data_IF_275023935983
#
_entry.id   IF_275023935983
#
_cell.length_a   1.000
_cell.length_b   1.000
_cell.length_c   1.000
_cell.angle_alpha   90.00
_cell.angle_beta   90.00
_cell.angle_gamma   90.00
#
_symmetry.space_group_name_H-M   'P 1'
#
loop_
_entity.id
_entity.type
_entity.pdbx_description
1 polymer ?
#
# COMPACT_ATOMS: atom_id res chain seq x y z
N UNK A 1 -5.82 21.27 -23.44
CA UNK A 1 -6.75 22.49 -22.25
C UNK A 1 -8.43 21.68 -21.99
N UNK A 2 -7.53 21.35 -20.86
CA UNK A 2 -8.89 21.04 -19.93
C UNK A 2 -7.65 20.70 -18.42
N UNK A 3 -7.63 21.77 -17.78
CA UNK A 3 -6.71 21.88 -16.47
C UNK A 3 -7.91 21.33 -15.41
N UNK A 4 -7.29 21.34 -13.92
CA UNK A 4 -7.39 21.75 -12.66
C UNK A 4 -8.94 21.40 -12.07
N UNK A 5 -8.93 19.90 -11.61
CA UNK A 5 -9.58 19.97 -9.68
C UNK A 5 -8.59 19.81 -9.02
N UNK A 6 -7.65 20.56 -8.34
CA UNK A 6 -8.41 20.94 -6.91
C UNK A 6 -7.68 22.11 -6.76
N UNK A 7 -8.17 23.09 -5.73
CA UNK A 7 -7.76 24.18 -5.07
C UNK A 7 -8.90 25.46 -4.67
N UNK A 8 -8.53 25.62 -3.31
CA UNK A 8 -9.46 26.64 -2.49
C UNK A 8 -10.66 26.57 -2.52
N UNK A 9 -11.45 26.52 -0.92
CA UNK A 9 -12.46 27.09 -0.55
C UNK A 9 -11.86 28.19 0.40
N UNK A 10 -12.31 29.12 -0.13
CA UNK A 10 -12.40 30.38 0.90
C UNK A 10 -13.51 31.16 1.01
N UNK A 11 -14.69 31.24 1.96
CA UNK A 11 -15.85 31.83 1.45
C UNK A 11 -15.77 33.54 1.22
N UNK A 12 -16.98 33.96 0.58
CA UNK A 12 -17.18 35.33 -0.11
C UNK A 12 -17.52 36.10 1.08
N UNK A 13 -17.10 37.28 1.39
CA UNK A 13 -17.93 38.51 1.82
C UNK A 13 -18.98 39.14 0.82
N UNK A 14 -20.10 39.46 1.68
CA UNK A 14 -21.22 40.39 1.35
C UNK A 14 -21.35 41.36 2.03
N UNK A 15 -21.34 42.86 1.02
CA UNK A 15 -21.38 43.96 1.80
C UNK A 15 -23.11 44.36 1.70
N UNK A 16 -23.65 45.06 2.33
CA UNK A 16 -24.43 46.06 2.55
C UNK A 16 -26.45 45.81 2.53
N UNK A 17 -27.01 46.80 3.17
CA UNK A 17 -26.87 47.87 4.19
C UNK A 17 -27.91 47.75 5.27
N UNK A 18 -27.64 48.55 6.11
CA UNK A 18 -28.57 48.86 7.44
C UNK A 18 -30.02 49.42 6.87
N UNK A 19 -31.01 48.76 7.49
CA UNK A 19 -32.16 50.21 7.89
C UNK A 19 -32.74 49.40 9.19
N UNK A 20 -33.54 50.50 9.78
CA UNK A 20 -34.20 50.86 11.18
C UNK A 20 -35.38 50.14 11.16
N UNK A 21 -35.89 49.77 12.19
CA UNK A 21 -36.97 49.72 13.09
C UNK A 21 -37.02 49.02 14.34
N UNK A 22 -38.15 49.54 15.38
CA UNK A 22 -37.76 49.46 16.88
C UNK A 22 -38.16 48.23 17.49
N UNK A 23 -37.42 48.17 18.92
CA UNK A 23 -37.95 47.50 19.72
C UNK A 23 -39.75 47.40 20.42
N UNK A 24 -40.13 46.05 20.57
CA UNK A 24 -40.54 46.11 22.29
C UNK A 24 -41.30 44.46 22.07
N UNK A 25 -40.73 43.41 22.28
CA UNK A 25 -41.39 42.80 22.88
C UNK A 25 -40.85 41.54 24.12
N UNK A 26 -41.72 41.58 25.38
CA UNK A 26 -40.52 40.91 26.17
C UNK A 26 -39.64 39.36 26.50
N UNK A 27 -38.83 39.52 27.37
CA UNK A 27 -38.19 38.40 27.36
C UNK A 27 -38.76 36.97 27.47
N UNK A 28 -39.29 35.88 27.21
CA UNK A 28 -38.88 34.52 26.81
C UNK A 28 -37.64 33.74 27.52
N UNK A 29 -37.25 33.78 28.98
CA UNK A 29 -35.74 33.19 28.63
C UNK A 29 -35.31 31.82 28.50
N UNK A 30 -35.49 31.66 27.21
CA UNK A 30 -34.89 30.11 27.09
C UNK A 30 -33.52 30.02 26.55
N UNK A 31 -32.91 29.31 27.97
CA UNK A 31 -31.59 28.70 27.95
C UNK A 31 -31.10 28.70 26.88
N UNK A 32 -29.66 29.24 26.40
CA UNK A 32 -29.47 28.56 25.12
C UNK A 32 -27.72 28.64 25.91
N UNK A 33 -27.70 27.09 26.30
CA UNK A 33 -26.21 27.00 27.18
C UNK A 33 -25.55 26.90 25.75
N UNK A 34 -24.84 28.03 25.75
CA UNK A 34 -23.22 27.48 24.71
C UNK A 34 -22.47 26.29 25.12
N UNK A 35 -22.47 25.40 25.01
CA UNK A 35 -21.85 24.22 24.71
C UNK A 35 -20.77 24.49 24.27
N UNK A 36 -19.81 25.17 25.05
CA UNK A 36 -18.33 24.92 24.67
C UNK A 36 -17.67 23.62 24.67
N UNK A 37 -17.39 23.23 23.12
CA UNK A 37 -16.66 22.12 22.93
C UNK A 37 -15.60 21.74 24.48
N UNK A 38 -16.09 20.94 25.32
CA UNK A 38 -14.94 20.33 26.07
C UNK A 38 -14.10 19.77 25.36
N UNK A 39 -12.75 20.26 25.17
CA UNK A 39 -11.25 19.57 24.99
C UNK A 39 -11.62 17.66 25.31
N UNK A 40 -11.80 17.41 24.95
CA UNK A 40 -11.80 15.70 24.93
C UNK A 40 -10.54 15.52 25.03
N UNK A 41 -9.80 15.54 26.29
CA UNK A 41 -8.10 14.88 26.45
C UNK A 41 -8.53 13.58 26.12
N UNK A 42 -7.70 13.34 25.17
CA UNK A 42 -7.42 11.86 24.10
C UNK A 42 -7.41 11.22 25.67
N UNK A 43 -7.85 10.00 25.26
CA UNK A 43 -7.97 9.14 26.56
C UNK A 43 -6.03 8.71 26.47
N UNK A 44 -5.53 8.42 27.24
CA UNK A 44 -4.41 8.04 27.05
C UNK A 44 -3.52 6.82 26.39
N UNK A 45 -4.52 5.59 26.99
CA UNK A 45 -4.42 4.29 25.90
C UNK A 45 -4.54 5.07 24.06
N UNK A 46 -4.55 5.89 23.75
CA UNK A 46 -4.63 6.26 22.41
C UNK A 46 -3.94 6.74 22.30
N UNK A 47 -3.14 7.93 23.19
CA UNK A 47 -2.07 8.00 22.55
C UNK A 47 -0.80 7.11 22.49
N UNK A 48 -0.97 5.76 23.51
CA UNK A 48 -0.19 5.05 23.28
C UNK A 48 -0.31 3.60 22.09
N UNK A 49 -1.26 3.97 21.59
CA UNK A 49 -1.44 2.99 20.10
C UNK A 49 -0.24 3.05 19.56
N UNK A 50 0.28 3.75 18.94
CA UNK A 50 1.32 3.50 17.72
C UNK A 50 2.35 2.77 18.51
N UNK A 51 2.77 2.94 19.69
CA UNK A 51 3.69 1.68 19.92
C UNK A 51 3.14 0.64 20.51
N UNK A 52 2.26 0.19 20.41
CA UNK A 52 1.60 -0.95 20.68
C UNK A 52 1.15 -1.49 18.80
N UNK A 53 0.87 -0.75 18.27
CA UNK A 53 0.44 -1.17 16.45
C UNK A 53 1.50 -1.19 15.97
N UNK A 54 1.46 -2.87 15.26
CA UNK A 54 2.24 -3.38 14.09
C UNK A 54 2.55 -2.64 12.59
N UNK A 55 3.48 -1.79 13.17
CA UNK A 55 3.73 -0.77 11.65
C UNK A 55 4.81 -1.49 11.06
N UNK A 56 4.86 -0.81 10.01
CA UNK A 56 6.26 -1.32 9.12
C UNK A 56 6.30 -0.08 7.77
N UNK A 57 7.79 0.37 7.33
CA UNK A 57 7.85 0.87 6.08
C UNK A 57 7.20 0.17 4.88
N UNK A 58 6.37 1.02 3.88
CA UNK A 58 6.00 0.09 2.90
C UNK A 58 6.55 -0.05 1.43
N UNK A 59 6.71 1.61 1.41
CA UNK A 59 7.19 1.89 0.21
C UNK A 59 7.54 3.53 0.09
N UNK A 60 8.30 3.90 -0.73
CA UNK A 60 8.40 5.55 -1.12
C UNK A 60 7.98 5.61 -2.14
N UNK A 61 6.87 6.35 -2.41
CA UNK A 61 6.55 7.00 -3.66
C UNK A 61 7.39 8.00 -4.63
N UNK A 62 7.49 7.83 -5.73
CA UNK A 62 8.22 8.40 -6.30
C UNK A 62 8.06 9.23 -7.97
N UNK A 63 8.35 10.04 -8.70
CA UNK A 63 7.70 10.22 -10.03
C UNK A 63 8.90 10.31 -11.05
N UNK A 64 9.29 9.34 -12.19
CA UNK A 64 10.30 9.51 -13.35
C UNK A 64 9.67 9.40 -14.66
N UNK A 65 10.43 10.27 -15.20
CA UNK A 65 10.39 10.64 -16.42
C UNK A 65 10.10 10.39 -17.34
N UNK A 66 11.08 8.39 -17.25
CA UNK A 66 11.13 7.59 -17.86
C UNK A 66 11.39 6.25 -17.09
N UNK A 67 10.11 5.43 -17.04
CA UNK A 67 9.60 4.63 -16.58
C UNK A 67 10.88 2.98 -16.80
N UNK A 68 10.62 3.10 -18.00
CA UNK A 68 11.49 1.76 -18.65
C UNK A 68 13.05 2.57 -18.29
N UNK A 69 13.56 3.26 -18.91
CA UNK A 69 15.21 3.96 -18.06
C UNK A 69 15.09 3.33 -16.57
N UNK A 70 14.54 4.10 -15.90
CA UNK A 70 14.65 3.52 -14.40
C UNK A 70 14.32 2.24 -14.07
N UNK A 71 13.33 1.46 -14.53
CA UNK A 71 13.26 0.19 -13.94
C UNK A 71 14.80 -0.45 -14.74
N UNK A 72 15.48 -0.48 -15.97
CA UNK A 72 16.55 -0.83 -16.32
C UNK A 72 17.95 -0.64 -15.57
N UNK A 73 17.94 0.69 -15.19
CA UNK A 73 18.60 1.06 -14.40
C UNK A 73 19.08 0.65 -12.60
N UNK A 74 17.99 0.38 -12.20
CA UNK A 74 17.40 -0.53 -10.97
C UNK A 74 17.81 -1.61 -10.87
N UNK A 75 17.48 -2.29 -12.10
CA UNK A 75 17.37 -3.60 -12.06
C UNK A 75 18.81 -4.08 -12.77
N UNK A 76 19.66 -3.30 -13.88
CA UNK A 76 20.88 -4.05 -14.29
C UNK A 76 21.51 -2.92 -13.42
N UNK A 77 21.95 -1.82 -12.85
CA UNK A 77 22.61 -1.37 -11.60
C UNK A 77 22.35 -1.80 -10.34
N UNK A 78 21.64 -1.30 -9.54
CA UNK A 78 21.20 -1.57 -8.12
C UNK A 78 21.15 -2.96 -7.99
N UNK A 79 20.46 -4.29 -8.85
CA UNK A 79 20.19 -5.34 -8.62
C UNK A 79 18.62 -5.37 -8.22
N UNK A 80 18.01 -4.36 -8.46
CA UNK A 80 16.18 -4.42 -7.53
C UNK A 80 15.95 -5.59 -8.66
N UNK A 81 14.63 -6.07 -7.99
CA UNK A 81 13.52 -6.86 -8.91
C UNK A 81 12.53 -5.89 -9.48
N UNK A 82 12.15 -5.89 -10.56
CA UNK A 82 10.59 -5.62 -10.82
C UNK A 82 9.82 -6.32 -10.19
N UNK A 83 8.99 -5.75 -9.50
CA UNK A 83 7.85 -7.17 -8.41
C UNK A 83 6.39 -6.53 -9.20
N UNK A 84 6.17 -5.76 -9.03
CA UNK A 84 4.59 -5.06 -9.99
C UNK A 84 4.60 -4.52 -10.52
N UNK A 85 4.24 -4.06 -11.82
CA UNK A 85 3.72 -3.05 -12.99
C UNK A 85 2.48 -2.97 -12.80
N UNK A 86 2.08 -1.87 -13.15
CA UNK A 86 0.03 -1.44 -13.36
C UNK A 86 0.30 -0.68 -13.80
N UNK A 87 -0.36 -0.33 -15.26
CA UNK A 87 -1.07 0.55 -15.79
C UNK A 87 -2.30 1.22 -15.87
N UNK A 88 -2.75 2.47 -15.37
CA UNK A 88 -4.01 3.11 -15.48
C UNK A 88 -4.39 3.97 -16.18
N UNK A 89 -4.13 3.73 -17.91
CA UNK A 89 -4.70 4.45 -18.68
C UNK A 89 -5.66 5.38 -18.43
N UNK A 90 -6.80 5.01 -17.30
CA UNK A 90 -8.16 5.86 -17.53
C UNK A 90 -7.41 7.28 -16.59
N UNK A 91 -6.51 7.38 -15.78
CA UNK A 91 -5.86 8.29 -15.02
C UNK A 91 -4.77 8.85 -15.61
N UNK A 92 -3.90 8.22 -16.85
CA UNK A 92 -2.66 7.99 -17.36
C UNK A 92 -1.86 8.22 -16.50
N UNK A 93 -1.27 7.11 -15.49
CA UNK A 93 -0.11 7.02 -15.24
C UNK A 93 0.13 5.42 -15.21
N UNK A 94 1.11 5.07 -14.83
CA UNK A 94 1.59 3.52 -14.62
C UNK A 94 2.94 3.76 -13.11
N UNK A 95 2.52 2.90 -12.52
CA UNK A 95 3.42 2.24 -11.56
C UNK A 95 4.53 1.47 -12.07
N UNK A 96 5.42 1.03 -11.38
CA UNK A 96 6.18 0.25 -11.00
C UNK A 96 6.84 -0.55 -9.40
N UNK A 97 7.17 -1.37 -9.21
CA UNK A 97 7.54 -1.96 -7.94
C UNK A 97 8.65 -2.41 -8.02
N UNK A 98 9.51 -1.40 -7.26
CA UNK A 98 10.81 -2.25 -7.51
C UNK A 98 11.33 -2.32 -5.98
N UNK A 99 12.72 -3.63 -5.79
CA UNK A 99 12.71 -4.14 -5.12
C UNK A 99 14.08 -4.99 -4.96
N UNK A 100 14.57 -5.15 -3.29
CA UNK A 100 15.41 -6.66 -3.92
C UNK A 100 14.58 -7.99 -2.92
N UNK A 101 13.58 -7.75 -2.34
CA UNK A 101 12.80 -8.58 -2.51
C UNK A 101 11.20 -8.53 -2.50
N UNK A 102 10.15 -9.82 -2.09
CA UNK A 102 8.78 -9.15 -1.66
C UNK A 102 8.17 -8.20 -1.55
N UNK A 103 7.00 -7.71 -1.48
CA UNK A 103 6.45 -6.51 -1.16
C UNK A 103 6.01 -6.89 0.70
N UNK A 104 5.77 -7.96 0.65
CA UNK A 104 5.11 -8.70 1.86
C UNK A 104 6.54 -8.09 3.38
N UNK A 105 7.12 -8.42 2.75
CA UNK A 105 8.17 -8.58 3.11
C UNK A 105 9.77 -7.20 3.78
N UNK A 106 9.40 -6.27 2.64
CA UNK A 106 10.11 -6.00 2.17
C UNK A 106 9.87 -4.38 1.58
N UNK A 107 10.77 -3.41 2.27
CA UNK A 107 10.28 -1.64 1.58
C UNK A 107 11.05 -1.63 0.06
N UNK A 108 10.16 -1.07 -0.37
CA UNK A 108 10.21 -0.85 -2.28
C UNK A 108 9.74 0.34 -2.55
N UNK A 109 10.36 0.80 -3.67
CA UNK A 109 10.13 1.91 -4.69
C UNK A 109 8.69 1.54 -5.31
N UNK A 110 7.65 2.66 -5.22
CA UNK A 110 6.74 2.92 -6.24
C UNK A 110 7.19 3.80 -7.04
N UNK A 111 7.74 3.77 -8.67
CA UNK A 111 8.12 4.91 -9.44
C UNK A 111 6.58 4.98 -9.81
N UNK A 112 6.34 6.36 -9.89
CA UNK A 112 4.86 6.90 -11.20
C UNK A 112 5.17 7.64 -12.25
N UNK A 113 5.09 7.07 -13.44
CA UNK A 113 5.15 7.72 -14.47
C UNK A 113 3.89 8.18 -14.89
N UNK A 114 4.01 9.74 -15.31
CA UNK A 114 2.64 10.47 -16.02
C UNK A 114 2.59 10.65 -17.29
N UNK A 115 1.84 10.25 -18.01
CA UNK A 115 1.62 10.16 -19.31
C UNK A 115 2.10 11.36 -20.21
N UNK A 116 3.63 11.60 -20.85
CA UNK A 116 4.33 12.65 -21.41
C UNK A 116 4.99 13.62 -20.66
N UNK A 117 4.73 13.22 -19.07
CA UNK A 117 5.98 13.98 -17.94
C UNK A 117 7.16 13.41 -18.18
N UNK A 118 8.14 14.33 -18.77
CA UNK A 118 9.82 13.82 -18.80
C UNK A 118 10.25 13.84 -18.12
N UNK A 119 10.06 14.93 -17.11
CA UNK A 119 10.61 15.60 -16.06
C UNK A 119 10.27 15.95 -14.84
N UNK A 120 10.91 16.54 -13.75
CA UNK A 120 10.33 16.63 -12.24
C UNK A 120 10.93 17.56 -11.44
N UNK A 121 10.61 18.74 -10.60
CA UNK A 121 11.72 19.39 -9.77
C UNK A 121 12.09 17.96 -8.52
N UNK A 122 12.92 17.77 -8.14
CA UNK A 122 13.37 17.08 -6.79
C UNK A 122 13.29 17.91 -5.79
N UNK A 123 13.05 19.62 -6.18
CA UNK A 123 13.46 20.18 -4.87
C UNK A 123 14.68 19.99 -3.97
N UNK A 124 15.21 20.77 -2.80
CA UNK A 124 16.42 21.01 -1.97
C UNK A 124 16.00 19.63 -0.71
N UNK A 125 15.01 19.96 -0.64
CA UNK A 125 14.05 19.07 0.70
C UNK A 125 14.87 17.28 1.21
N UNK A 126 14.48 16.94 -0.74
CA UNK A 126 14.78 15.43 -0.81
C UNK A 126 16.06 15.14 -0.63
N UNK A 127 16.74 14.38 0.38
CA UNK A 127 17.77 13.84 0.81
C UNK A 127 18.20 13.05 -0.65
N UNK A 128 18.32 11.63 -0.18
CA UNK A 128 18.35 10.87 -1.31
C UNK A 128 17.59 9.34 -0.44
N UNK A 129 18.16 8.20 -1.09
CA UNK A 129 17.47 6.60 -0.86
C UNK A 129 19.09 5.98 -0.43
N UNK A 130 19.01 5.30 0.74
CA UNK A 130 20.31 4.50 0.73
C UNK A 130 20.26 3.11 0.68
N UNK A 131 21.27 2.68 -0.11
CA UNK A 131 21.28 0.71 -0.56
C UNK A 131 22.15 0.15 0.19
N UNK A 132 22.56 -0.45 1.06
CA UNK A 132 23.70 -1.36 1.23
C UNK A 132 24.35 -2.26 0.86
N UNK A 133 25.05 -2.33 1.09
CA UNK A 133 26.02 -3.74 -0.13
C UNK A 133 26.56 -3.90 0.33
N UNK A 134 27.59 -5.52 0.16
CA UNK A 134 28.91 -5.73 0.84
C UNK A 134 30.16 -5.11 0.01
N UNK A 135 29.68 -5.17 -1.27
CA UNK A 135 31.15 -4.18 -1.79
C UNK A 135 30.63 -3.13 -3.00
N UNK A 136 31.01 -1.28 -1.65
CA UNK A 136 30.40 -0.60 -2.34
C UNK A 136 31.56 0.13 -3.89
N UNK A 137 32.58 -0.35 -3.19
CA UNK A 137 33.63 -0.42 -4.97
C UNK A 137 33.11 -0.67 -5.90
N UNK A 138 32.49 -2.21 -6.14
CA UNK A 138 32.25 -3.14 -7.31
C UNK A 138 31.07 -2.81 -7.59
N UNK A 139 29.98 -2.05 -6.67
CA UNK A 139 28.43 -1.57 -7.49
C UNK A 139 28.82 -0.41 -8.15
N UNK A 140 29.43 0.60 -7.41
CA UNK A 140 30.17 2.01 -8.30
C UNK A 140 30.54 1.64 -9.82
N UNK A 141 31.24 1.08 -9.74
CA UNK A 141 31.87 0.21 -11.39
C UNK A 141 30.74 -0.20 -11.83
N UNK A 142 30.25 -0.81 -11.61
CA UNK A 142 28.87 -1.38 -12.47
C UNK A 142 27.56 -0.47 -12.65
N UNK A 143 27.24 0.60 -11.71
CA UNK A 143 26.56 1.57 -12.27
C UNK A 143 27.42 2.94 -13.00
N UNK A 144 28.66 3.13 -12.84
CA UNK A 144 29.24 3.75 -13.88
C UNK A 144 29.44 2.99 -15.39
N UNK A 145 29.71 2.22 -15.31
CA UNK A 145 29.33 1.13 -16.75
C UNK A 145 27.78 1.53 -17.56
N UNK A 146 26.73 1.77 -16.44
CA UNK A 146 25.83 1.89 -17.09
C UNK A 146 25.17 3.31 -17.36
N UNK A 147 26.26 4.07 -17.37
CA UNK A 147 25.98 5.37 -17.36
C UNK A 147 26.07 6.45 -16.17
N UNK A 148 25.50 5.94 -14.73
CA UNK A 148 25.37 6.26 -13.38
C UNK A 148 26.14 7.57 -13.40
N UNK A 149 25.38 8.77 -12.52
CA UNK A 149 26.48 9.49 -12.34
C UNK A 149 27.29 9.87 -10.73
N UNK A 150 28.00 9.60 -10.38
CA UNK A 150 28.76 9.34 -9.38
C UNK A 150 29.01 10.56 -9.07
N UNK A 151 28.36 10.97 -8.13
CA UNK A 151 28.91 12.07 -7.29
C UNK A 151 29.49 12.48 -6.64
N UNK A 152 29.73 11.34 -5.67
CA UNK A 152 30.97 11.08 -4.69
C UNK A 152 31.36 9.66 -4.90
N UNK A 153 32.61 9.49 -4.93
CA UNK A 153 33.57 8.39 -4.77
C UNK A 153 33.22 7.39 -4.23
N UNK A 154 33.67 6.08 -3.92
CA UNK A 154 33.65 5.33 -3.15
C UNK A 154 35.02 5.55 -1.96
N UNK A 155 34.67 5.79 -0.90
CA UNK A 155 35.35 6.06 0.45
C UNK A 155 34.90 6.35 1.88
N UNK A 156 35.68 6.23 2.82
CA UNK A 156 35.26 6.17 4.06
C UNK A 156 34.66 7.77 4.15
N UNK A 157 33.55 7.79 4.73
CA UNK A 157 32.61 9.07 5.12
C UNK A 157 33.66 9.98 6.44
N UNK A 158 33.03 11.49 5.97
CA UNK A 158 34.43 12.01 6.68
C UNK A 158 34.70 11.93 8.04
N UNK A 159 35.19 11.66 9.16
CA UNK A 159 35.29 11.60 10.36
C UNK A 159 34.51 10.12 10.67
N UNK A 160 34.84 9.38 9.73
CA UNK A 160 34.41 7.72 10.19
C UNK A 160 35.07 6.99 9.30
N UNK A 161 34.48 5.48 9.89
CA UNK A 161 35.49 4.29 9.18
C UNK A 161 34.46 3.50 7.95
N UNK A 162 33.27 3.80 7.91
CA UNK A 162 31.92 3.72 6.84
C UNK A 162 32.24 3.80 5.25
N UNK A 163 32.52 3.11 4.35
CA UNK A 163 32.96 3.13 3.05
C UNK A 163 31.53 3.48 2.53
N UNK A 164 31.13 4.65 1.90
CA UNK A 164 30.37 4.98 1.01
C UNK A 164 30.51 5.95 -0.26
N UNK A 165 29.40 5.83 -1.04
CA UNK A 165 29.66 6.26 -2.34
C UNK A 165 27.93 7.16 -2.52
N UNK A 166 27.93 8.23 -3.26
CA UNK A 166 26.93 8.76 -3.90
C UNK A 166 26.91 8.59 -5.48
N UNK A 167 25.81 8.04 -6.06
CA UNK A 167 25.21 8.34 -7.38
C UNK A 167 24.13 8.72 -7.54
N UNK A 168 23.93 9.79 -8.91
CA UNK A 168 22.40 10.17 -8.90
C UNK A 168 22.01 8.69 -9.93
N UNK A 169 20.49 8.96 -9.80
CA UNK A 169 19.65 7.77 -11.21
C UNK A 169 19.37 8.40 -12.41
N UNK A 170 18.65 7.80 -13.56
CA UNK A 170 18.38 8.70 -14.13
C UNK A 170 17.42 10.24 -14.57
N UNK A 171 16.78 10.15 -13.67
CA UNK A 171 15.92 11.48 -13.43
C UNK A 171 16.77 12.34 -11.76
N UNK A 172 17.77 12.25 -11.67
CA UNK A 172 18.67 12.60 -10.53
C UNK A 172 18.43 12.76 -9.05
N UNK A 173 17.66 11.62 -8.60
CA UNK A 173 17.04 11.24 -7.47
C UNK A 173 18.66 10.57 -7.09
N UNK A 174 19.32 11.20 -5.33
CA UNK A 174 20.04 10.80 -5.47
C UNK A 174 20.19 8.74 -4.58
N UNK A 175 21.05 8.45 -4.84
CA UNK A 175 21.04 7.01 -3.91
C UNK A 175 22.75 7.14 -3.09
N UNK A 176 22.41 6.79 -1.58
CA UNK A 176 23.69 6.61 -0.88
C UNK A 176 23.88 5.34 -0.98
N UNK A 177 25.39 4.46 -1.54
CA UNK A 177 25.73 3.24 -1.27
C UNK A 177 26.62 3.09 -0.40
N UNK A 178 26.22 2.37 0.78
CA UNK A 178 26.65 2.30 2.44
C UNK A 178 27.28 1.01 2.13
N UNK A 179 28.91 0.29 2.07
CA UNK A 179 29.20 -0.76 2.67
C UNK A 179 28.85 -1.39 4.09
N UNK A 180 28.32 -2.25 4.29
CA UNK A 180 27.51 -3.28 5.34
C UNK A 180 27.88 -4.84 5.30
N UNK A 181 27.82 -5.41 5.98
CA UNK A 181 27.75 -6.80 5.48
C UNK A 181 26.27 -7.27 5.22
N UNK A 182 25.88 -8.81 4.88
CA UNK A 182 24.74 -9.37 4.54
C UNK A 182 23.84 -8.40 5.54
N UNK A 183 22.52 -7.98 5.13
CA UNK A 183 21.48 -7.68 5.89
C UNK A 183 19.99 -7.88 5.10
N UNK A 184 19.03 -8.15 5.63
CA UNK A 184 17.89 -8.41 5.24
C UNK A 184 17.12 -7.24 4.52
N UNK A 185 17.47 -5.90 4.58
CA UNK A 185 16.62 -4.97 3.89
C UNK A 185 17.98 -4.41 3.30
N UNK A 186 18.20 -4.29 2.06
CA UNK A 186 19.62 -3.60 1.13
C UNK A 186 19.09 -2.10 0.88
N UNK A 187 17.46 -2.05 1.12
CA UNK A 187 17.30 -0.28 0.65
C UNK A 187 17.30 -0.22 1.64
N UNK A 188 17.78 0.32 2.59
CA UNK A 188 17.74 0.10 3.97
C UNK A 188 17.70 2.19 4.19
N UNK A 189 17.32 3.26 3.78
CA UNK A 189 17.35 4.30 4.43
C UNK A 189 16.49 5.41 3.21
N UNK A 190 15.56 5.88 3.91
CA UNK A 190 15.12 7.26 3.34
C UNK A 190 15.52 8.80 3.99
N UNK A 191 16.12 9.61 3.29
CA UNK A 191 16.93 10.43 4.05
C UNK A 191 15.93 12.06 3.62
N UNK A 192 15.07 12.63 4.66
CA UNK A 192 14.66 14.11 4.19
C UNK A 192 15.21 15.23 5.26
N UNK A 193 15.02 16.30 4.27
CA UNK A 193 16.32 17.24 5.44
C UNK A 193 15.20 18.16 6.35
N UNK A 194 14.86 18.22 7.16
CA UNK A 194 13.83 19.16 8.18
C UNK A 194 14.59 20.47 8.31
N UNK A 195 13.74 21.30 9.05
CA UNK A 195 14.19 22.59 9.82
C UNK A 195 14.74 22.53 11.05
N UNK A 196 13.88 21.60 11.70
CA UNK A 196 13.87 21.32 13.31
C UNK A 196 14.15 19.88 13.30
N UNK A 197 15.19 19.67 13.84
CA UNK A 197 15.33 17.73 14.28
C UNK A 197 14.41 17.23 15.20
N UNK A 198 14.79 18.45 16.27
CA UNK A 198 14.23 17.82 17.50
C UNK A 198 12.96 17.33 17.97
N UNK A 199 11.64 18.98 16.90
CA UNK A 199 10.74 18.80 16.86
C UNK A 199 10.20 17.48 15.56
N UNK A 200 10.79 17.12 14.69
CA UNK A 200 10.58 16.21 13.66
C UNK A 200 10.56 14.36 14.28
N UNK A 201 12.27 14.74 15.07
CA UNK A 201 11.98 13.05 16.02
C UNK A 201 10.71 12.90 16.52
N UNK A 202 10.15 14.44 17.98
CA UNK A 202 8.93 14.05 18.55
C UNK A 202 8.04 13.44 17.78
N UNK A 203 7.73 13.80 16.62
CA UNK A 203 6.36 13.51 15.64
C UNK A 203 6.81 12.61 14.96
N UNK A 204 7.79 12.03 14.89
CA UNK A 204 7.84 11.21 14.30
C UNK A 204 7.54 9.44 15.79
N UNK A 205 8.58 10.51 16.55
CA UNK A 205 7.95 9.01 17.81
C UNK A 205 6.49 9.09 18.20
N UNK A 206 5.74 10.57 18.37
CA UNK A 206 3.96 10.73 19.40
C UNK A 206 3.64 10.29 18.18
N UNK A 207 3.29 10.67 16.51
CA UNK A 207 2.12 10.48 15.34
C UNK A 207 2.72 8.77 14.93
N UNK A 208 3.82 8.65 14.60
CA UNK A 208 4.41 7.43 14.05
C UNK A 208 5.04 6.03 14.55
N UNK A 209 5.04 6.19 16.32
CA UNK A 209 5.43 5.13 17.07
C UNK A 209 7.01 5.15 16.62
N UNK A 210 7.90 5.46 15.72
CA UNK A 210 9.26 5.23 15.32
C UNK A 210 9.78 5.16 16.46
N UNK A 211 10.83 4.24 17.08
CA UNK A 211 12.19 5.08 17.85
C UNK A 211 12.93 5.83 17.38
N UNK A 212 13.57 6.97 18.50
CA UNK A 212 15.10 7.06 17.67
C UNK A 212 16.57 6.38 18.15
N UNK A 213 16.45 5.67 16.84
CA UNK A 213 17.75 4.96 16.52
C UNK A 213 19.20 5.50 17.06
N UNK A 214 19.55 6.19 16.76
CA UNK A 214 20.77 7.18 16.42
C UNK A 214 20.56 8.75 16.20
N UNK A 215 21.26 9.25 16.68
CA UNK A 215 21.31 10.91 16.75
C UNK A 215 22.91 11.13 17.03
N UNK A 216 23.49 11.96 15.52
CA UNK A 216 24.64 12.58 15.23
C UNK A 216 24.72 13.71 15.53
N UNK A 217 25.36 14.35 15.85
CA UNK A 217 25.95 15.81 15.64
C UNK A 217 27.38 15.85 14.95
N UNK A 218 27.63 16.60 14.04
CA UNK A 218 28.74 17.35 13.27
C UNK A 218 28.95 18.10 13.27
N UNK A 219 29.52 19.25 14.18
CA UNK A 219 29.52 20.69 14.25
C UNK A 219 30.55 21.02 12.84
N UNK A 220 31.26 20.61 13.03
CA UNK A 220 32.74 20.35 12.02
C UNK A 220 32.29 21.19 10.66
N UNK A 221 31.14 20.57 10.16
CA UNK A 221 30.37 20.08 8.96
C UNK A 221 28.88 20.92 8.94
N UNK A 222 28.50 21.50 10.26
CA UNK A 222 27.03 22.20 10.64
C UNK A 222 25.82 21.67 10.27
N UNK A 223 26.03 19.60 10.32
CA UNK A 223 24.46 19.31 10.12
C UNK A 223 24.26 18.58 11.63
N UNK A 224 23.15 18.17 11.66
CA UNK A 224 22.93 16.77 12.68
C UNK A 224 22.07 15.91 11.87
N UNK A 225 22.05 14.54 12.66
CA UNK A 225 20.98 13.72 11.45
C UNK A 225 20.79 12.97 12.73
N UNK A 226 19.40 12.06 12.38
CA UNK A 226 18.94 11.07 13.42
C UNK A 226 18.40 10.38 12.38
N UNK A 227 18.07 8.47 12.88
CA UNK A 227 17.65 7.71 12.16
C UNK A 227 16.60 7.55 13.30
N UNK A 228 15.21 6.84 12.54
CA UNK A 228 14.12 7.00 13.46
C UNK A 228 13.41 5.59 12.30
N UNK A 229 12.96 4.64 13.05
CA UNK A 229 12.21 3.43 12.40
C UNK A 229 11.86 2.51 13.33
N UNK A 230 11.58 0.96 13.20
CA UNK A 230 10.34 0.11 13.78
C UNK A 230 11.53 -0.88 14.25
N UNK A 231 12.57 -0.89 13.82
CA UNK A 231 13.96 -2.14 14.08
C UNK A 231 15.17 -1.31 14.12
N UNK A 232 16.03 -2.18 14.51
CA UNK A 232 17.18 -1.87 14.50
C UNK A 232 18.02 -1.29 13.44
N UNK A 233 18.67 -0.23 13.25
CA UNK A 233 19.33 0.44 11.71
C UNK A 233 19.97 -0.66 10.95
N UNK A 234 20.30 -1.96 11.46
CA UNK A 234 21.28 -2.70 10.48
C UNK A 234 20.15 -3.62 9.73
N UNK A 235 18.91 -3.69 9.99
CA UNK A 235 18.06 -4.92 9.89
C UNK A 235 16.94 -4.33 9.40
N UNK A 236 16.62 -2.97 9.08
CA UNK A 236 15.30 -2.56 8.47
C UNK A 236 15.61 -1.32 7.68
N UNK A 237 14.66 -0.60 6.75
CA UNK A 237 15.15 0.59 5.87
C UNK A 237 14.59 1.72 7.55
N UNK A 238 15.14 2.80 7.73
CA UNK A 238 15.09 3.62 8.35
C UNK A 238 14.83 5.33 7.81
N UNK A 239 14.15 5.65 8.60
CA UNK A 239 13.86 7.49 7.64
C UNK A 239 14.82 8.36 8.85
N UNK A 240 15.93 8.59 7.28
CA UNK A 240 17.24 9.75 7.89
C UNK A 240 16.76 10.77 7.92
N UNK A 241 16.43 11.49 8.88
CA UNK A 241 16.63 13.24 9.07
C UNK A 241 17.75 14.08 9.74
N UNK A 242 17.82 14.68 8.21
CA UNK A 242 18.67 15.46 8.54
C UNK A 242 18.83 17.10 8.69
N UNK A 243 19.14 17.68 9.85
CA UNK A 243 18.98 19.46 10.19
C UNK A 243 20.40 19.71 9.65
N UNK A 244 20.60 20.77 8.65
CA UNK A 244 21.81 21.92 8.55
C UNK A 244 21.55 23.29 9.29
N UNK A 245 22.82 23.69 10.03
CA UNK A 245 22.27 24.68 10.88
C UNK A 245 22.20 26.00 10.12
N UNK A 246 20.67 26.48 10.86
CA UNK A 246 20.14 27.50 10.43
C UNK A 246 19.37 27.45 9.08
N UNK A 247 19.03 26.86 8.70
CA UNK A 247 18.49 26.25 7.33
C UNK A 247 17.12 25.69 8.01
N UNK A 248 16.04 26.48 7.60
CA UNK A 248 14.72 25.71 8.86
C UNK A 248 13.69 25.68 7.50
N UNK A 249 14.11 25.73 6.35
CA UNK A 249 12.99 25.76 5.41
C UNK A 249 13.88 25.16 3.77
N UNK A 250 12.63 24.07 3.58
CA UNK A 250 13.09 23.23 1.37
C UNK A 250 12.09 23.30 0.76
N UNK A 251 12.77 23.34 -0.29
CA UNK A 251 11.74 23.21 -1.27
C UNK A 251 11.53 21.99 -1.36
N UNK A 252 10.14 21.81 -1.36
CA UNK A 252 9.99 20.22 -1.67
C UNK A 252 9.88 19.58 -2.74
N UNK A 253 10.10 20.14 -4.13
CA UNK A 253 9.82 20.16 -5.10
C UNK A 253 8.70 19.45 -5.47
N UNK A 254 8.24 18.76 -7.04
CA UNK A 254 7.18 17.54 -7.15
C UNK A 254 7.53 16.59 -7.39
N UNK A 255 8.56 15.63 -7.14
CA UNK A 255 9.11 14.42 -7.54
C UNK A 255 8.86 13.61 -6.65
N UNK A 256 9.20 13.87 -5.38
CA UNK A 256 8.97 13.16 -4.55
C UNK A 256 7.38 13.12 -4.14
N UNK A 257 6.97 11.71 -3.99
CA UNK A 257 5.38 12.40 -3.37
C UNK A 257 5.06 11.58 -1.89
N UNK A 258 5.72 10.90 -1.42
CA UNK A 258 5.39 10.32 0.18
C UNK A 258 5.67 8.65 0.57
N UNK A 259 6.37 9.01 1.59
CA UNK A 259 6.34 7.48 2.26
C UNK A 259 4.84 6.41 2.39
N UNK A 260 4.66 5.61 2.23
CA UNK A 260 3.26 4.89 2.82
C UNK A 260 3.92 3.63 4.09
N UNK A 261 3.16 3.88 5.15
CA UNK A 261 3.74 3.08 6.29
C UNK A 261 2.41 2.10 6.83
N UNK A 262 2.68 1.46 7.36
CA UNK A 262 2.04 -0.39 7.81
C UNK A 262 0.83 0.53 8.82
N UNK A 263 -0.65 -0.19 9.09
CA UNK A 263 -1.04 0.43 10.59
C UNK A 263 -2.24 -0.43 10.78
N UNK A 264 -2.23 -1.56 12.00
CA UNK A 264 -3.65 -2.43 12.17
C UNK A 264 -5.10 -1.80 12.16
N UNK A 265 -4.76 -0.03 12.34
CA UNK A 265 -6.01 0.36 12.51
C UNK A 265 -5.79 1.98 11.95
N UNK A 266 -6.12 2.31 10.68
CA UNK A 266 -6.03 3.68 9.95
C UNK A 266 -6.58 4.98 10.44
N UNK A 267 -8.01 4.71 11.46
CA UNK A 267 -8.80 5.63 12.31
C UNK A 267 -7.79 5.68 13.62
N UNK A 268 -7.63 4.84 14.45
CA UNK A 268 -7.05 5.30 15.11
C UNK A 268 -5.77 6.01 15.38
N UNK A 269 -4.85 5.61 14.04
CA UNK A 269 -3.60 6.25 13.59
C UNK A 269 -4.14 7.42 13.18
N UNK A 270 -4.93 7.69 12.42
CA UNK A 270 -5.44 9.20 11.72
C UNK A 270 -6.16 10.29 13.28
N UNK A 271 -6.18 9.76 14.18
CA UNK A 271 -6.93 10.63 15.68
C UNK A 271 -5.35 11.12 16.16
N UNK A 272 -4.58 9.88 16.78
CA UNK A 272 -3.53 10.48 17.04
C UNK A 272 -2.45 11.46 16.16
N UNK A 273 -2.68 10.93 15.08
CA UNK A 273 -1.86 11.95 13.93
C UNK A 273 -2.59 13.44 14.45
N UNK A 274 -3.98 13.63 14.05
CA UNK A 274 -4.45 14.15 14.42
C UNK A 274 -4.32 15.58 15.61
N UNK A 275 -4.39 14.70 17.09
CA UNK A 275 -3.59 15.12 18.14
C UNK A 275 -1.98 15.65 17.94
N UNK A 276 -1.25 14.74 17.56
CA UNK A 276 0.32 15.41 17.60
C UNK A 276 0.56 16.11 16.50
N UNK A 277 -0.78 16.89 15.53
CA UNK A 277 -0.27 17.74 14.79
C UNK A 277 -0.96 18.84 14.74
N UNK A 278 -1.75 19.06 15.99
CA UNK A 278 -2.15 20.35 17.13
C UNK A 278 -0.42 20.73 17.72
N UNK A 279 0.02 19.99 18.07
CA UNK A 279 1.30 19.91 19.03
C UNK A 279 2.31 20.64 18.64
N UNK A 280 2.61 19.85 17.71
CA UNK A 280 4.04 19.59 17.07
C UNK A 280 4.01 20.59 15.44
N UNK A 281 2.93 20.21 14.94
CA UNK A 281 2.72 20.85 13.57
C UNK A 281 2.65 20.13 12.26
N UNK A 282 1.68 20.25 11.11
CA UNK A 282 1.46 19.18 10.50
C UNK A 282 0.00 19.24 9.88
N UNK A 283 -0.28 18.53 9.32
CA UNK A 283 -1.74 18.37 8.89
C UNK A 283 -2.36 17.15 8.09
N UNK A 284 -3.43 16.85 8.58
CA UNK A 284 -4.40 15.82 7.97
C UNK A 284 -4.29 15.82 6.56
N UNK A 285 -4.09 15.46 5.52
CA UNK A 285 -4.28 15.63 3.42
C UNK A 285 -5.43 15.13 3.91
N UNK A 286 -6.08 13.49 3.72
CA UNK A 286 -7.00 12.63 3.79
C UNK A 286 -7.43 11.88 5.03
N UNK A 287 -8.88 11.97 5.25
CA UNK A 287 -9.39 11.72 6.67
C UNK A 287 -9.18 10.18 6.35
N UNK A 288 -9.09 9.11 7.01
CA UNK A 288 -8.90 7.64 7.39
C UNK A 288 -10.77 7.16 6.76
N UNK A 289 -10.19 6.38 5.70
CA UNK A 289 -11.86 5.90 5.51
C UNK A 289 -11.22 4.79 3.72
N UNK A 290 -11.92 4.11 3.02
CA UNK A 290 -11.98 3.56 1.73
C UNK A 290 -11.27 4.34 0.87
N UNK A 291 -10.90 3.48 -0.04
CA UNK A 291 -10.41 3.90 -1.25
C UNK A 291 -11.22 3.82 -2.04
N UNK A 292 -12.19 4.51 -2.96
CA UNK A 292 -12.97 3.80 -4.00
C UNK A 292 -12.50 2.83 -4.87
N UNK A 293 -13.35 1.60 -4.99
CA UNK A 293 -12.84 0.50 -6.16
C UNK A 293 -12.08 -0.56 -5.70
N UNK A 294 -10.81 0.18 -4.53
CA UNK A 294 -9.78 -1.26 -4.01
C UNK A 294 -10.22 -1.43 -2.50
N UNK A 295 -10.68 -1.21 -1.96
CA UNK A 295 -11.08 -1.47 -0.84
C UNK A 295 -10.30 -1.03 -0.01
N UNK A 296 -8.94 -0.68 0.03
CA UNK A 296 -7.75 -0.63 0.87
C UNK A 296 -8.85 0.58 1.59
N UNK A 297 -8.26 0.88 3.37
CA UNK A 297 -8.87 1.47 4.18
C UNK A 297 -6.88 2.33 4.64
N UNK A 298 -6.77 4.01 3.71
CA UNK A 298 -5.87 4.74 4.16
C UNK A 298 -6.40 6.22 5.03
N UNK A 299 -5.34 6.77 5.70
CA UNK A 299 -5.56 8.17 6.07
C UNK A 299 -4.39 8.73 5.23
N UNK A 300 -4.19 10.10 4.82
CA UNK A 300 -2.73 10.47 4.67
C UNK A 300 -2.58 12.36 5.41
N UNK A 301 -0.93 12.38 5.57
CA UNK A 301 -0.97 13.58 6.50
C UNK A 301 0.70 14.16 6.35
N UNK A 302 0.45 15.51 6.00
CA UNK A 302 1.99 16.45 6.44
C UNK A 302 2.25 16.15 7.72
N UNK A 303 3.99 15.99 8.06
CA UNK A 303 4.65 16.28 8.95
C UNK A 303 4.50 17.81 8.97
N UNK A 304 5.41 18.47 10.17
CA UNK A 304 5.66 19.79 10.40
C UNK A 304 6.45 20.42 9.46
N UNK A 305 7.37 19.75 8.64
CA UNK A 305 8.34 20.22 7.66
C UNK A 305 7.33 19.89 6.09
N UNK A 306 6.04 19.14 6.34
CA UNK A 306 5.54 19.11 5.01
C UNK A 306 5.64 17.56 4.15
N UNK A 307 6.38 17.06 4.78
CA UNK A 307 6.20 15.68 3.94
C UNK A 307 5.43 14.86 4.54
N UNK A 308 4.80 14.28 3.02
CA UNK A 308 3.86 13.49 3.12
C UNK A 308 4.03 12.16 3.64
N UNK A 309 2.69 11.63 4.73
CA UNK A 309 3.33 10.07 4.56
C UNK A 309 1.57 9.88 4.31
N UNK A 310 1.46 8.38 4.18
CA UNK A 310 0.37 7.55 3.78
C UNK A 310 -0.10 6.04 4.69
N UNK A 311 -0.63 5.91 6.33
CA UNK A 311 -0.88 5.00 6.42
C UNK A 311 -2.03 3.86 5.71
N UNK A 312 -1.22 2.81 5.95
CA UNK A 312 -2.18 1.82 4.67
C UNK A 312 -2.56 0.83 6.05
N UNK A 313 -3.95 0.43 5.51
CA UNK A 313 -4.62 -0.75 6.73
C UNK A 313 -3.80 -2.20 6.64
N UNK A 314 -3.08 -2.76 7.12
CA UNK A 314 -2.45 -3.76 7.33
C UNK A 314 -2.86 -4.82 6.63
N UNK A 315 -4.92 -4.84 6.73
CA UNK A 315 -5.79 -6.22 6.18
C UNK A 315 -5.88 -5.57 4.50
N UNK A 316 -5.26 -4.74 4.21
CA UNK A 316 -5.33 -4.46 2.80
C UNK A 316 -4.05 -4.92 1.89
N UNK A 317 -2.64 -5.18 2.78
CA UNK A 317 -1.72 -5.37 1.95
C UNK A 317 -1.86 -6.53 2.03
N UNK A 318 -2.41 -7.40 2.72
CA UNK A 318 -2.26 -9.60 2.90
C UNK A 318 -3.29 -9.63 1.56
N UNK A 319 -3.57 -9.38 0.82
CA UNK A 319 -4.44 -9.92 -0.33
C UNK A 319 -3.73 -9.89 -1.65
N UNK A 320 -3.38 -10.79 -1.85
CA UNK A 320 -2.41 -10.92 -3.00
C UNK A 320 -3.14 -10.33 -4.28
N UNK A 321 -2.14 -9.68 -4.87
CA UNK A 321 -2.53 -8.77 -6.82
C UNK A 321 -3.25 -9.25 -7.13
N UNK A 322 -3.45 -11.07 -7.13
CA UNK A 322 -3.13 -11.80 -8.32
C UNK A 322 -5.33 -11.75 -8.47
N UNK A 323 -5.98 -11.05 -9.05
CA UNK A 323 -7.27 -11.24 -9.94
C UNK A 323 -8.54 -9.87 -9.29
N UNK A 324 -8.87 -9.11 -10.33
CA UNK A 324 -9.82 -8.62 -10.22
C UNK A 324 -10.85 -9.44 -9.90
N UNK A 325 -11.50 -9.06 -9.02
CA UNK A 325 -12.51 -9.83 -7.99
C UNK A 325 -14.28 -9.43 -8.97
N UNK A 326 -14.03 -10.02 -10.35
CA UNK A 326 -15.17 -10.18 -11.03
C UNK A 326 -16.40 -10.48 -10.39
N UNK A 327 -17.38 -9.36 -9.72
CA UNK A 327 -18.49 -9.12 -9.19
C UNK A 327 -19.34 -9.28 -10.52
N UNK A 328 -19.86 -10.57 -10.94
CA UNK A 328 -20.50 -10.65 -11.91
C UNK A 328 -21.81 -10.08 -11.15
N UNK A 329 -22.64 -9.27 -11.11
CA UNK A 329 -23.96 -8.93 -11.08
C UNK A 329 -24.80 -9.55 -12.31
N UNK A 330 -25.77 -10.71 -11.76
CA UNK A 330 -26.82 -11.21 -12.58
C UNK A 330 -28.01 -10.31 -12.24
N UNK A 331 -28.25 -9.41 -13.06
CA UNK A 331 -29.51 -8.82 -12.73
C UNK A 331 -30.36 -9.67 -13.59
N UNK A 332 -30.84 -10.76 -12.93
CA UNK A 332 -32.39 -11.29 -13.45
C UNK A 332 -33.41 -11.01 -12.14
N UNK A 333 -34.69 -10.46 -12.04
CA UNK A 333 -35.31 -10.00 -11.19
C UNK A 333 -35.90 -10.80 -9.86
N UNK A 334 -35.11 -9.63 -8.98
CA UNK A 334 -35.96 -9.77 -7.50
C UNK A 334 -35.79 -11.46 -6.86
N UNK A 335 -34.17 -11.34 -6.52
CA UNK A 335 -33.31 -11.57 -5.19
C UNK A 335 -31.99 -11.27 -5.50
N UNK A 336 -31.30 -10.83 -4.47
CA UNK A 336 -29.63 -10.18 -4.52
C UNK A 336 -29.08 -11.24 -3.79
N UNK A 337 -28.45 -12.34 -5.04
CA UNK A 337 -27.47 -13.44 -4.08
C UNK A 337 -26.17 -13.36 -4.32
N UNK A 338 -25.29 -12.71 -3.65
CA UNK A 338 -24.07 -12.62 -2.81
C UNK A 338 -23.58 -13.69 -2.78
N UNK A 339 -22.36 -14.38 -3.84
CA UNK A 339 -22.08 -15.32 -3.67
C UNK A 339 -19.94 -14.74 -3.53
N UNK A 340 -19.85 -14.97 -2.54
CA UNK A 340 -18.17 -14.74 -2.22
C UNK A 340 -17.61 -16.24 -2.39
N UNK A 341 -16.31 -16.30 -3.30
CA UNK A 341 -15.49 -17.70 -3.12
C UNK A 341 -14.17 -17.01 -2.59
N UNK A 342 -13.52 -17.84 -1.84
CA UNK A 342 -12.36 -17.15 -1.06
C UNK A 342 -11.86 -18.88 -1.40
N UNK A 343 -10.48 -18.65 -1.36
CA UNK A 343 -9.45 -19.82 -1.70
C UNK A 343 -8.39 -19.59 -0.29
N UNK A 344 -8.95 -20.81 0.15
CA UNK A 344 -8.11 -21.07 1.32
C UNK A 344 -7.34 -22.35 1.26
N UNK A 345 -5.57 -21.95 1.53
CA UNK A 345 -5.11 -23.16 1.18
C UNK A 345 -5.00 -24.31 0.10
N UNK A 346 -5.28 -23.82 -0.71
CA UNK A 346 -5.43 -24.77 -2.44
C UNK A 346 -6.57 -25.49 -2.41
N UNK A 347 -7.99 -25.51 -1.77
CA UNK A 347 -9.15 -25.76 -2.05
C UNK A 347 -9.89 -24.71 -1.79
N UNK A 348 -10.97 -24.95 -3.27
CA UNK A 348 -12.24 -23.76 -2.85
C UNK A 348 -13.06 -24.42 -1.98
N UNK A 349 -13.75 -23.74 -1.59
CA UNK A 349 -15.24 -24.38 -0.59
C UNK A 349 -16.01 -23.18 -0.43
N UNK A 350 -17.23 -23.09 -0.83
CA UNK A 350 -18.31 -21.98 -0.91
C UNK A 350 -18.62 -21.42 0.32
N UNK A 351 -17.77 -20.26 0.59
CA UNK A 351 -18.31 -19.75 2.17
C UNK A 351 -19.85 -19.46 2.21
N UNK A 352 -20.92 -19.70 3.67
CA UNK A 352 -21.61 -19.52 4.42
C UNK A 352 -22.88 -18.61 3.70
N UNK A 353 -24.02 -18.76 2.93
CA UNK A 353 -25.00 -17.40 3.27
C UNK A 353 -25.08 -17.01 4.24
N UNK A 354 -25.14 -15.57 4.51
CA UNK A 354 -25.98 -14.64 4.80
C UNK A 354 -27.33 -13.90 4.91
N UNK A 355 -27.94 -14.83 6.09
CA UNK A 355 -29.95 -14.69 5.81
C UNK A 355 -30.07 -13.38 6.33
N UNK A 356 -31.05 -12.29 5.65
CA UNK A 356 -31.92 -11.13 5.84
C UNK A 356 -33.02 -11.86 5.36
N UNK A 357 -34.60 -11.55 6.95
CA UNK A 357 -35.65 -12.03 6.37
C UNK A 357 -36.74 -11.64 5.11
N UNK A 358 -37.67 -11.98 4.65
CA UNK A 358 -38.21 -12.57 5.48
C UNK A 358 -39.36 -13.26 4.49
N UNK A 359 -40.54 -14.16 4.94
CA UNK A 359 -41.06 -15.52 4.44
C UNK A 359 -42.11 -14.92 3.01
N UNK A 360 -42.16 -15.04 1.95
CA UNK A 360 -42.96 -14.95 1.42
C UNK A 360 -43.13 -16.26 0.04
N UNK A 361 -44.81 -16.68 0.17
CA UNK A 361 -45.65 -17.84 -0.11
C UNK A 361 -45.40 -18.61 -1.27
N UNK A 362 -45.49 -19.71 -1.35
CA UNK A 362 -45.29 -20.79 -2.45
C UNK A 362 -46.16 -20.02 -3.55
N UNK A 363 -45.76 -20.68 -5.07
CA UNK A 363 -46.11 -20.91 -6.01
C UNK A 363 -44.86 -21.12 -6.79
N UNK A 364 -45.63 -22.66 -7.41
CA UNK A 364 -45.10 -23.74 -8.54
C UNK A 364 -44.88 -22.71 -9.68
N UNK A 365 -43.48 -23.15 -10.23
CA UNK A 365 -43.96 -23.07 -11.88
C UNK A 365 -42.41 -23.44 -12.64
N UNK A 366 -42.78 -24.26 -13.35
CA UNK A 366 -41.56 -25.13 -14.02
C UNK A 366 -40.38 -24.35 -14.94
N UNK A 367 -39.72 -24.24 -14.47
CA UNK A 367 -38.43 -24.15 -14.78
C UNK A 367 -37.73 -24.61 -16.04
N UNK A 368 -37.56 -24.53 -17.08
CA UNK A 368 -36.57 -25.26 -18.21
C UNK A 368 -35.08 -25.18 -18.00
N UNK A 369 -34.25 -26.20 -17.42
CA UNK A 369 -32.93 -25.95 -17.16
C UNK A 369 -31.87 -25.10 -18.25
N UNK A 370 -31.21 -24.38 -18.52
CA UNK A 370 -30.07 -23.41 -19.60
C UNK A 370 -29.11 -23.74 -18.82
N UNK A 371 -28.20 -25.30 -19.53
CA UNK A 371 -26.91 -25.04 -19.23
C UNK A 371 -26.07 -24.59 -20.25
N UNK A 372 -25.49 -23.44 -19.59
CA UNK A 372 -24.51 -22.63 -20.12
C UNK A 372 -23.10 -23.06 -20.31
N UNK A 373 -22.18 -23.43 -20.82
CA UNK A 373 -20.67 -24.00 -20.73
C UNK A 373 -20.07 -22.69 -20.78
N UNK A 374 -18.94 -22.53 -19.92
CA UNK A 374 -18.12 -21.65 -19.82
C UNK A 374 -16.86 -22.52 -19.94
N UNK A 375 -16.05 -21.86 -20.52
CA UNK A 375 -14.25 -22.54 -21.06
C UNK A 375 -13.28 -21.85 -20.75
N UNK A 376 -12.49 -22.35 -19.77
CA UNK A 376 -11.00 -21.51 -19.31
C UNK A 376 -9.84 -21.73 -19.78
N UNK A 377 -9.14 -20.96 -20.06
CA UNK A 377 -7.63 -21.44 -21.10
C UNK A 377 -6.82 -20.65 -20.31
N UNK A 378 -5.54 -21.82 -19.15
CA UNK A 378 -4.43 -21.75 -18.59
C UNK A 378 -3.73 -22.92 -18.65
N UNK A 379 -2.52 -22.18 -18.95
CA UNK A 379 -1.47 -23.03 -19.47
C UNK A 379 -1.61 -24.46 -19.83
N UNK A 380 -2.55 -24.42 -21.16
CA UNK A 380 -2.14 -25.17 -22.37
C UNK A 380 -3.29 -26.67 -21.47
N UNK A 381 -3.93 -26.85 -19.85
CA UNK A 381 -5.27 -27.77 -19.70
C UNK A 381 -6.51 -26.98 -19.98
N UNK A 382 -7.45 -27.61 -20.60
CA UNK A 382 -8.60 -27.06 -20.37
C UNK A 382 -9.44 -27.97 -18.72
N UNK A 383 -10.45 -26.88 -18.45
CA UNK A 383 -10.98 -27.09 -17.40
C UNK A 383 -12.47 -26.63 -18.04
N UNK A 384 -13.40 -27.49 -18.43
CA UNK A 384 -14.54 -27.78 -18.46
C UNK A 384 -15.43 -27.48 -17.71
N UNK A 385 -16.31 -27.07 -16.85
CA UNK A 385 -17.29 -26.01 -16.08
C UNK A 385 -18.52 -26.62 -16.52
N UNK A 386 -19.38 -27.92 -15.97
CA UNK A 386 -20.93 -27.55 -16.16
C UNK A 386 -21.74 -27.19 -14.85
N UNK A 387 -22.36 -25.83 -15.49
CA UNK A 387 -22.96 -25.61 -14.33
C UNK A 387 -24.54 -25.86 -14.47
N UNK A 388 -25.16 -26.38 -13.30
CA UNK A 388 -26.62 -26.45 -13.25
C UNK A 388 -27.01 -26.16 -11.93
N UNK A 389 -28.16 -25.05 -12.51
CA UNK A 389 -28.76 -24.34 -11.01
C UNK A 389 -29.91 -25.28 -10.59
N UNK A 390 -30.17 -25.98 -9.39
CA UNK A 390 -31.79 -26.11 -8.66
C UNK A 390 -31.04 -26.47 -6.92
N UNK A 391 -32.06 -26.16 -6.62
CA UNK A 391 -32.51 -26.13 -5.43
C UNK A 391 -32.33 -27.31 -4.70
N UNK A 392 -32.02 -27.66 -3.03
CA UNK A 392 -31.90 -28.76 -2.36
C UNK A 392 -31.26 -29.79 -2.61
N UNK A 393 -29.95 -30.08 -1.98
CA UNK A 393 -28.83 -31.00 -1.85
C UNK A 393 -28.51 -31.20 -0.32
N UNK A 394 -28.55 -32.37 0.13
CA UNK A 394 -27.76 -33.24 1.25
C UNK A 394 -26.33 -34.07 1.24
N UNK A 395 -25.63 -33.65 1.74
CA UNK A 395 -23.84 -34.24 1.42
C UNK A 395 -24.06 -35.62 2.42
N UNK A 396 -24.08 -36.64 1.38
CA UNK A 396 -22.66 -37.62 2.18
C UNK A 396 -21.60 -38.30 1.67
N UNK A 397 -20.80 -38.06 2.73
CA UNK A 397 -19.35 -38.54 2.65
C UNK A 397 -19.29 -39.96 2.57
N UNK A 398 -18.94 -40.71 1.85
CA UNK A 398 -18.16 -42.26 1.81
C UNK A 398 -16.43 -42.40 1.93
N UNK A 399 -16.00 -42.56 2.91
CA UNK A 399 -14.49 -42.96 2.59
C UNK A 399 -13.97 -44.36 2.24
N UNK A 400 -13.43 -44.88 0.98
CA UNK A 400 -13.18 -45.89 0.40
C UNK A 400 -11.63 -45.99 -0.01
N UNK A 401 -11.28 -47.19 0.16
CA UNK A 401 -9.56 -47.35 -0.11
C UNK A 401 -9.26 -47.95 -1.11
N UNK A 402 -8.21 -47.92 -2.24
CA UNK A 402 -7.64 -48.17 -3.26
C UNK A 402 -6.58 -48.16 -3.57
N UNK A 403 -5.37 -49.19 -2.82
CA UNK A 403 -4.12 -49.37 -2.88
C UNK A 403 -3.34 -48.20 -1.61
N UNK A 404 -2.73 -47.77 -1.99
CA UNK A 404 -2.19 -46.80 -0.93
C UNK A 404 -2.55 -45.46 -0.71
N UNK A 405 -3.51 -45.24 -1.71
CA UNK A 405 -4.34 -43.77 -2.10
C UNK A 405 -5.88 -44.03 -1.04
N UNK A 406 -5.90 -42.58 -0.31
CA UNK A 406 -7.65 -42.41 0.11
C UNK A 406 -7.98 -41.71 -0.36
N UNK A 407 -8.96 -42.24 -1.02
CA UNK A 407 -10.26 -41.55 -1.80
C UNK A 407 -11.63 -40.50 -1.39
N UNK A 408 -12.05 -39.68 -1.17
CA UNK A 408 -13.35 -38.92 -0.91
C UNK A 408 -14.10 -39.56 -2.36
N UNK A 409 -15.18 -40.30 -2.26
CA UNK A 409 -16.23 -40.40 -3.33
C UNK A 409 -17.38 -39.53 -2.82
N UNK A 410 -17.88 -38.60 -3.59
CA UNK A 410 -19.03 -37.44 -3.18
C UNK A 410 -20.10 -38.77 -3.82
N UNK A 411 -21.14 -38.90 -3.10
CA UNK A 411 -22.53 -39.60 -3.78
C UNK A 411 -23.22 -38.69 -4.23
N UNK A 412 -24.24 -38.59 -5.49
CA UNK A 412 -25.22 -37.66 -5.41
C UNK A 412 -26.57 -38.51 -5.17
N UNK A 413 -27.07 -38.56 -3.91
CA UNK A 413 -28.08 -39.78 -3.97
C UNK A 413 -29.78 -38.79 -4.74
N UNK A 414 -29.87 -39.63 -6.06
CA UNK A 414 -31.72 -38.51 -6.45
C UNK A 414 -32.40 -39.64 -5.93
N UNK A 415 -33.33 -38.82 -5.35
CA UNK A 415 -34.52 -40.26 -5.39
C UNK A 415 -35.38 -40.06 -6.72
N UNK A 416 -35.09 -41.18 -7.43
CA UNK A 416 -35.80 -41.90 -8.27
C UNK A 416 -34.94 -42.14 -9.47
N UNK A 417 -34.80 -43.00 -9.88
CA UNK A 417 -33.79 -43.34 -11.62
C UNK A 417 -32.50 -43.57 -11.37
N UNK A 418 -32.39 -44.85 -11.25
CA UNK A 418 -30.94 -45.49 -11.52
C UNK A 418 -30.36 -45.89 -13.16
N UNK A 419 -29.41 -44.67 -13.84
CA UNK A 419 -29.11 -45.43 -15.00
C UNK A 419 -27.63 -45.28 -14.63
N UNK A 420 -26.64 -46.34 -15.16
CA UNK A 420 -25.29 -46.12 -15.11
C UNK A 420 -24.62 -45.35 -16.00
N UNK A 421 -23.47 -44.58 -15.92
CA UNK A 421 -23.08 -43.60 -17.51
C UNK A 421 -22.42 -44.87 -17.69
N UNK A 422 -22.45 -44.53 -18.94
CA UNK A 422 -21.04 -45.33 -20.12
C UNK A 422 -20.05 -44.45 -20.83
N UNK A 423 -18.82 -44.93 -19.94
CA UNK A 423 -17.47 -44.06 -20.66
C UNK A 423 -17.08 -44.30 -21.72
N UNK A 424 -16.85 -43.28 -22.42
CA UNK A 424 -16.13 -43.19 -23.70
C UNK A 424 -14.62 -42.71 -23.51
N UNK A 425 -13.66 -43.27 -23.76
CA UNK A 425 -12.30 -44.04 -23.89
C UNK A 425 -11.94 -42.96 -25.36
N UNK A 426 -10.99 -42.14 -24.82
CA UNK A 426 -10.14 -41.54 -25.88
C UNK A 426 -9.11 -41.14 -25.32
N UNK A 427 -8.17 -42.28 -26.04
CA UNK A 427 -6.25 -42.02 -25.49
C UNK A 427 -5.85 -41.10 -25.54
N UNK A 428 -4.68 -40.80 -24.52
CA UNK A 428 -3.63 -40.46 -24.83
C UNK A 428 -2.35 -41.65 -25.32
N UNK A 429 -1.57 -41.10 -26.26
CA UNK A 429 0.13 -41.53 -26.04
C UNK A 429 0.92 -41.16 -25.55
N UNK A 430 1.54 -41.63 -24.50
CA UNK A 430 2.61 -41.08 -23.44
C UNK A 430 3.92 -40.41 -24.58
N UNK A 431 4.55 -39.71 -24.27
CA UNK A 431 5.68 -39.59 -24.21
C UNK A 431 6.58 -38.92 -23.17
N UNK A 432 7.05 -40.18 -22.40
CA UNK A 432 8.03 -39.85 -21.48
C UNK A 432 9.50 -39.20 -21.79
N UNK A 433 9.26 -37.71 -20.92
CA UNK A 433 10.56 -37.81 -20.38
C UNK A 433 10.86 -37.53 -19.10
N UNK A 434 11.80 -38.40 -18.02
CA UNK A 434 12.63 -38.29 -16.71
C UNK A 434 13.46 -37.15 -16.61
N UNK A 435 12.81 -36.61 -14.99
CA UNK A 435 14.32 -36.13 -14.62
C UNK A 435 14.48 -35.97 -13.57
N UNK A 436 14.52 -36.39 -12.45
CA UNK A 436 15.16 -36.71 -11.24
C UNK A 436 15.92 -35.25 -11.15
N UNK A 437 16.13 -34.10 -9.88
CA UNK A 437 15.63 -34.63 -8.96
C UNK A 437 15.07 -32.97 -8.33
#
# INVERSE_FOLDING_TARGET
MVFQLIAFYSPPTLHSPLSTLPSTLPFLNYGMAEEAAKAVTPNAELLEWPKKDKRRLLHAVYRVGDLDRTIKFYTEGFGMKLLRHRDIPEEKYTNAFLGFGPEESNFVVELTYNYGVTSYDIGEGFGHFGIATEDVYKLVEKLRALGGNITREPGPVKGGASVIAFVKDPDGYTFELIQRGPTPEPLCQLMLRVGDLDRSIKFYEKALGMKLLRKIDRPEYKYTLAMVGYADEYQTIVLELTYNYGVTEYTKGNAYAQIAVSTDDVYKSAEVVNHVTQELGGKITRQPGLIPGINTKITSFLDPDGWKTVLVDNAASSYPSTGCMVLMMLYKTSQVVNLVMQEVGGKMSAAKRIHCGTPLSRKTSTTRAMVSTVTFRRRGKRLIALMATASDWSEVSRKSKAGTNWFCKLYIKTHGFQREPTFVHKGFQENNVLVKL
#
